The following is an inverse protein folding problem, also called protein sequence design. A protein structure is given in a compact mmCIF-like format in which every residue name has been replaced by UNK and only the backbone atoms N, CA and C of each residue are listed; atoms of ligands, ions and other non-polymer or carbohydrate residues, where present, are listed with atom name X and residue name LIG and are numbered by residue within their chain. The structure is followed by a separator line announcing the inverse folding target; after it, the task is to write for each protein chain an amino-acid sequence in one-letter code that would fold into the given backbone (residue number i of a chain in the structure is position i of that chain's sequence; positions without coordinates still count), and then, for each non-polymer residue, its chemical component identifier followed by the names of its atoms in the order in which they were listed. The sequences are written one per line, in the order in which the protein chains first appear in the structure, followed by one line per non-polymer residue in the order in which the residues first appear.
data_IF_633148877473
#
_entry.id   IF_633148877473
#
_cell.length_a   1.000
_cell.length_b   1.000
_cell.length_c   1.000
_cell.angle_alpha   90.00
_cell.angle_beta   90.00
_cell.angle_gamma   90.00
#
_symmetry.space_group_name_H-M   'P 1'
#
loop_
_entity.id
_entity.type
_entity.pdbx_description
1 polymer ?
#
# COMPACT_ATOMS: atom_id res chain seq x y z
N UNK A 1 41.75 -50.77 7.36
CA UNK A 1 42.21 -50.58 5.78
C UNK A 1 41.53 -49.25 5.00
N UNK A 2 41.90 -48.34 5.13
CA UNK A 2 41.09 -47.39 4.19
C UNK A 2 41.81 -47.92 2.63
N UNK A 3 40.99 -47.82 1.68
CA UNK A 3 40.22 -48.46 0.24
C UNK A 3 40.60 -47.37 -0.33
N UNK A 4 40.19 -46.22 0.20
CA UNK A 4 40.46 -44.92 -1.07
C UNK A 4 42.58 -44.88 -1.07
N UNK A 5 42.61 -44.00 -2.42
CA UNK A 5 43.55 -43.55 -2.77
C UNK A 5 43.84 -41.90 -2.19
N UNK A 6 45.07 -41.63 -1.31
CA UNK A 6 44.93 -40.52 -0.50
C UNK A 6 44.66 -39.32 -0.38
N UNK A 7 44.86 -39.03 -1.97
CA UNK A 7 44.41 -37.54 -2.41
C UNK A 7 42.65 -37.86 -2.64
N UNK A 8 41.85 -38.73 -2.89
CA UNK A 8 40.32 -38.65 -2.64
C UNK A 8 40.36 -38.46 -1.15
N UNK A 9 40.99 -39.03 -0.40
CA UNK A 9 40.53 -38.87 1.17
C UNK A 9 41.20 -37.26 1.72
N UNK A 10 42.04 -37.04 0.76
CA UNK A 10 42.43 -35.36 0.96
C UNK A 10 41.04 -34.54 0.39
N UNK A 11 40.31 -35.07 -0.65
CA UNK A 11 39.73 -34.07 -1.20
C UNK A 11 38.42 -34.18 -0.60
N UNK A 12 37.89 -35.15 0.23
CA UNK A 12 36.86 -35.42 1.24
C UNK A 12 36.98 -34.74 1.86
N UNK A 13 38.45 -34.53 2.93
CA UNK A 13 39.07 -33.76 3.65
C UNK A 13 38.07 -32.18 3.73
N UNK A 14 38.66 -32.13 2.71
CA UNK A 14 38.71 -30.56 1.76
C UNK A 14 36.71 -29.93 1.53
N UNK A 15 36.25 -31.20 1.19
CA UNK A 15 34.87 -30.77 1.03
C UNK A 15 33.87 -30.48 2.49
N UNK A 16 34.34 -31.88 3.48
CA UNK A 16 33.73 -31.68 4.37
C UNK A 16 34.07 -30.81 5.61
N UNK A 17 35.73 -29.92 5.42
CA UNK A 17 35.69 -28.72 5.95
C UNK A 17 35.16 -27.66 5.41
N UNK A 18 35.04 -27.43 4.28
CA UNK A 18 34.26 -26.32 3.29
C UNK A 18 33.18 -26.36 3.71
N UNK A 19 32.23 -27.48 4.13
CA UNK A 19 30.82 -27.47 4.38
C UNK A 19 30.75 -27.51 5.64
N UNK A 20 31.42 -27.78 6.32
CA UNK A 20 31.43 -27.09 7.60
C UNK A 20 31.77 -25.77 8.34
N UNK A 21 32.45 -25.13 7.26
CA UNK A 21 32.83 -23.47 7.16
C UNK A 21 31.39 -22.80 6.82
N UNK A 22 30.32 -23.46 5.73
CA UNK A 22 29.68 -23.17 5.05
C UNK A 22 28.13 -22.95 6.14
N UNK A 23 28.31 -24.43 6.75
CA UNK A 23 27.76 -24.90 8.13
C UNK A 23 27.48 -23.32 9.19
N UNK A 24 28.66 -23.12 9.36
CA UNK A 24 29.25 -22.88 11.05
C UNK A 24 28.58 -21.56 11.18
N UNK A 25 27.65 -20.25 9.96
CA UNK A 25 26.85 -19.09 10.30
C UNK A 25 25.50 -20.21 11.35
N UNK A 26 24.85 -20.80 11.37
CA UNK A 26 23.62 -21.59 11.57
C UNK A 26 23.75 -21.66 13.14
N UNK A 27 25.20 -22.09 13.92
CA UNK A 27 25.77 -22.11 14.88
C UNK A 27 25.03 -20.74 16.18
N UNK A 28 25.82 -19.71 15.29
CA UNK A 28 25.91 -18.31 15.98
C UNK A 28 24.90 -17.93 16.46
N UNK A 29 23.29 -18.80 16.11
CA UNK A 29 21.89 -18.07 16.65
C UNK A 29 21.98 -16.40 15.98
N UNK A 30 20.65 -15.87 17.00
CA UNK A 30 20.56 -14.49 16.53
C UNK A 30 20.47 -13.48 17.60
N UNK A 31 21.20 -12.46 17.32
CA UNK A 31 20.93 -10.96 18.61
C UNK A 31 19.55 -10.44 18.50
N UNK A 32 19.22 -10.02 19.95
CA UNK A 32 18.12 -8.95 19.95
C UNK A 32 18.76 -7.68 19.61
N UNK A 33 18.08 -6.82 18.00
CA UNK A 33 18.12 -5.99 17.20
C UNK A 33 17.14 -4.90 17.24
N UNK A 34 17.31 -3.95 17.40
CA UNK A 34 16.39 -2.33 16.69
C UNK A 34 16.83 -2.71 15.55
N UNK A 35 15.88 -2.33 14.46
CA UNK A 35 16.06 -1.78 12.86
C UNK A 35 15.53 -0.17 13.27
N UNK A 36 15.82 0.42 12.97
CA UNK A 36 15.82 1.57 12.60
C UNK A 36 15.79 2.11 11.30
N UNK A 37 14.56 2.27 10.42
CA UNK A 37 14.24 2.60 9.35
C UNK A 37 13.79 4.00 9.13
N UNK A 38 14.22 5.13 8.09
CA UNK A 38 13.55 6.17 8.20
C UNK A 38 12.04 5.85 6.85
N UNK A 39 11.37 6.64 7.73
CA UNK A 39 9.73 6.99 7.04
C UNK A 39 10.30 8.52 6.20
N UNK A 40 9.10 8.42 5.45
CA UNK A 40 8.65 9.71 4.92
C UNK A 40 9.83 10.42 4.21
N UNK A 41 10.76 9.59 3.37
CA UNK A 41 11.70 9.83 2.52
C UNK A 41 13.10 10.38 3.58
N UNK A 42 12.93 10.73 4.58
CA UNK A 42 13.97 10.55 5.84
C UNK A 42 15.18 9.62 5.82
N UNK A 43 16.35 10.31 5.31
CA UNK A 43 17.34 9.05 5.53
C UNK A 43 18.08 8.61 6.96
N UNK A 44 18.71 7.11 7.21
CA UNK A 44 19.21 7.24 8.33
C UNK A 44 20.92 7.41 8.12
N UNK A 45 21.20 8.41 8.76
CA UNK A 45 22.74 9.24 8.58
C UNK A 45 23.20 9.31 10.07
N UNK A 46 24.41 9.05 9.60
CA UNK A 46 25.05 9.51 10.90
C UNK A 46 24.56 10.05 12.33
N UNK A 47 23.86 11.07 12.33
CA UNK A 47 23.36 12.08 13.23
C UNK A 47 21.90 11.38 13.88
N UNK A 48 20.99 10.61 13.29
CA UNK A 48 20.27 9.92 13.83
C UNK A 48 21.03 9.03 14.55
N UNK A 49 22.08 7.84 13.99
CA UNK A 49 22.77 6.87 15.01
C UNK A 49 23.52 7.86 16.54
N UNK A 50 23.78 8.94 16.32
CA UNK A 50 24.29 9.66 17.38
C UNK A 50 23.02 9.93 18.39
N UNK A 51 22.02 10.55 17.58
CA UNK A 51 20.62 10.46 18.70
C UNK A 51 20.12 9.10 19.34
N UNK A 52 20.19 8.10 18.53
CA UNK A 52 19.61 6.92 19.21
C UNK A 52 20.90 6.43 20.00
N UNK A 53 22.38 6.66 19.86
CA UNK A 53 23.39 6.55 20.93
C UNK A 53 23.38 7.23 22.02
N UNK A 54 22.71 8.57 21.89
CA UNK A 54 22.89 9.21 23.12
C UNK A 54 21.73 8.87 23.88
N UNK A 55 20.82 8.95 23.34
CA UNK A 55 19.66 7.93 23.99
C UNK A 55 19.41 6.98 24.94
N UNK A 56 20.52 5.85 24.82
CA UNK A 56 20.40 4.63 24.92
C UNK A 56 21.63 4.96 26.34
N UNK A 57 22.33 5.62 25.98
CA UNK A 57 23.52 5.73 27.18
C UNK A 57 22.43 6.83 28.16
N UNK A 58 21.55 7.43 27.68
CA UNK A 58 20.97 8.72 28.87
C UNK A 58 20.09 7.93 29.54
N UNK A 59 19.65 6.39 29.07
CA UNK A 59 18.60 5.24 29.67
C UNK A 59 19.40 4.73 30.09
N UNK A 60 20.79 4.51 29.99
CA UNK A 60 21.29 3.61 30.93
C UNK A 60 21.59 2.17 29.79
N UNK A 61 21.10 2.33 29.05
CA UNK A 61 21.01 0.68 28.17
C UNK A 61 22.27 0.79 27.27
N UNK A 62 23.21 0.01 27.60
CA UNK A 62 24.52 -0.67 26.21
C UNK A 62 24.03 -1.10 25.23
N UNK A 63 24.27 -1.26 24.27
CA UNK A 63 24.37 -1.40 22.39
C UNK A 63 25.53 -2.21 22.96
N UNK A 64 25.71 -3.73 21.96
CA UNK A 64 27.07 -3.96 22.14
C UNK A 64 26.97 -3.55 20.31
N UNK A 65 26.45 -3.29 19.77
CA UNK A 65 27.14 -2.71 18.48
C UNK A 65 25.90 -2.16 17.86
N UNK A 66 26.43 -1.04 17.22
CA UNK A 66 25.41 0.28 16.39
C UNK A 66 25.70 0.45 15.27
N UNK A 67 25.17 0.01 13.98
CA UNK A 67 25.76 -0.12 12.72
C UNK A 67 24.96 0.44 11.87
N UNK A 68 25.32 1.38 10.87
CA UNK A 68 24.01 1.64 9.43
C UNK A 68 24.69 0.29 8.86
N UNK A 69 23.18 -0.09 8.02
CA UNK A 69 22.97 -0.69 6.96
C UNK A 69 22.16 -0.28 6.08
N UNK A 70 22.19 -1.26 4.80
CA UNK A 70 21.28 -0.35 3.81
C UNK A 70 19.67 -0.39 4.18
N UNK A 71 19.43 -1.40 4.66
CA UNK A 71 18.35 -1.18 5.47
C UNK A 71 17.70 -0.34 6.70
N UNK A 72 19.49 0.29 6.60
CA UNK A 72 18.85 1.44 8.20
C UNK A 72 19.94 1.40 9.33
N UNK A 73 19.05 1.59 10.39
CA UNK A 73 20.16 1.48 10.90
C UNK A 73 20.10 0.07 12.42
N UNK A 74 20.67 -0.61 12.74
CA UNK A 74 20.58 -1.76 13.02
C UNK A 74 21.69 -1.44 14.66
N UNK A 75 20.67 -1.54 15.71
CA UNK A 75 21.20 -2.17 17.21
C UNK A 75 21.23 -2.89 17.58
N UNK A 76 22.39 -3.51 18.09
CA UNK A 76 21.96 -4.91 18.61
C UNK A 76 22.38 -5.18 20.42
N UNK A 77 21.56 -5.71 21.06
CA UNK A 77 21.86 -5.70 22.24
C UNK A 77 21.96 -7.00 23.26
N UNK A 78 22.37 -7.19 24.16
CA UNK A 78 22.74 -8.63 25.00
C UNK A 78 22.07 -9.46 25.05
N UNK A 79 20.59 -8.97 25.17
CA UNK A 79 18.97 -9.86 25.33
C UNK A 79 18.08 -8.97 24.78
N UNK A 80 16.91 -9.56 24.95
CA UNK A 80 15.42 -8.97 24.66
C UNK A 80 14.77 -8.13 25.16
N UNK A 81 15.05 -7.99 26.65
CA UNK A 81 14.26 -6.89 27.66
C UNK A 81 15.54 -5.95 27.67
N UNK A 82 16.55 -5.73 27.44
CA UNK A 82 17.26 -4.58 27.00
C UNK A 82 16.96 -4.07 25.31
N UNK A 83 16.45 -4.89 24.34
CA UNK A 83 16.17 -4.66 23.42
C UNK A 83 14.95 -4.00 23.43
N UNK A 84 13.87 -4.16 24.06
CA UNK A 84 12.07 -3.85 25.10
C UNK A 84 12.23 -2.83 25.18
N UNK A 85 13.20 -2.24 26.28
CA UNK A 85 13.48 -1.15 26.79
C UNK A 85 13.89 0.06 25.76
N UNK A 86 15.01 -0.08 25.23
CA UNK A 86 15.36 0.68 24.13
C UNK A 86 14.58 1.25 23.20
N UNK A 87 13.12 0.26 22.51
CA UNK A 87 12.51 0.33 21.54
C UNK A 87 11.82 1.48 22.08
N UNK A 88 11.37 1.54 23.31
CA UNK A 88 10.62 2.56 23.79
C UNK A 88 11.31 3.91 23.94
N UNK A 89 12.26 4.15 24.65
CA UNK A 89 13.16 4.86 25.13
C UNK A 89 13.74 5.67 23.26
N UNK A 90 13.85 5.04 22.06
CA UNK A 90 13.90 4.99 21.08
C UNK A 90 13.27 5.43 20.40
N UNK A 91 12.00 4.74 20.26
CA UNK A 91 10.67 5.60 19.51
C UNK A 91 10.43 6.82 20.33
N UNK A 92 10.17 7.15 21.48
CA UNK A 92 10.18 8.45 22.15
C UNK A 92 11.25 9.54 21.48
N UNK A 93 12.52 9.12 21.49
CA UNK A 93 13.53 10.55 21.23
C UNK A 93 13.30 10.44 19.46
N UNK A 94 12.95 9.62 18.66
CA UNK A 94 13.22 9.89 16.84
C UNK A 94 11.59 10.32 16.68
N UNK A 95 10.52 10.00 17.12
CA UNK A 95 9.02 10.27 17.18
C UNK A 95 8.90 9.88 16.05
N UNK A 96 7.94 9.87 15.03
CA UNK A 96 7.18 9.27 14.19
C UNK A 96 7.58 9.18 12.68
N UNK A 97 8.91 10.24 12.72
CA UNK A 97 9.79 10.11 11.29
C UNK A 97 10.28 9.07 10.90
N UNK A 98 10.65 8.02 11.87
CA UNK A 98 10.96 6.48 11.99
C UNK A 98 10.40 5.61 12.48
N UNK A 99 10.61 4.60 11.48
CA UNK A 99 9.85 3.15 12.20
C UNK A 99 11.54 2.60 13.28
N UNK A 100 10.81 1.87 14.19
CA UNK A 100 11.79 1.62 15.74
C UNK A 100 11.06 -0.21 15.16
N UNK A 101 11.84 -0.99 14.57
CA UNK A 101 11.03 -2.57 14.57
C UNK A 101 12.02 -3.21 15.37
N UNK A 102 11.73 -4.28 16.21
CA UNK A 102 12.04 -5.13 17.16
C UNK A 102 12.38 -6.61 15.69
N UNK A 103 13.58 -6.41 15.79
CA UNK A 103 14.57 -7.72 15.01
C UNK A 103 15.26 -8.41 15.36
N UNK A 104 15.65 -9.42 15.23
CA UNK A 104 16.33 -10.45 15.55
C UNK A 104 17.60 -11.00 14.27
N UNK A 105 19.01 -10.41 14.59
CA UNK A 105 19.70 -10.06 13.76
C UNK A 105 20.80 -11.46 13.61
N UNK A 106 21.34 -11.95 12.90
CA UNK A 106 22.13 -13.29 12.76
C UNK A 106 23.76 -12.94 13.59
N UNK A 107 24.08 -13.82 14.61
CA UNK A 107 24.66 -13.19 15.29
C UNK A 107 26.28 -13.98 14.46
N UNK A 108 26.19 -14.42 13.27
CA UNK A 108 27.25 -14.88 12.96
C UNK A 108 28.33 -13.56 12.23
N UNK A 109 29.79 -14.06 12.81
CA UNK A 109 30.84 -12.67 12.50
C UNK A 109 30.53 -12.72 10.92
N UNK A 110 30.91 -11.42 10.88
CA UNK A 110 30.81 -10.05 9.39
C UNK A 110 31.68 -11.04 8.13
N UNK A 111 32.93 -11.63 9.22
CA UNK A 111 33.73 -12.44 7.78
C UNK A 111 33.47 -13.22 6.87
N UNK A 112 32.32 -14.22 7.92
CA UNK A 112 31.29 -15.49 7.00
C UNK A 112 31.06 -15.21 6.05
N UNK A 113 30.11 -14.02 6.38
CA UNK A 113 29.21 -13.49 4.86
C UNK A 113 30.04 -13.05 4.33
N UNK A 114 31.43 -12.15 4.58
CA UNK A 114 32.17 -11.84 3.40
C UNK A 114 32.46 -12.85 2.70
N UNK A 115 32.53 -14.15 2.90
CA UNK A 115 33.17 -15.66 2.16
C UNK A 115 31.64 -16.06 1.37
N UNK A 116 30.60 -15.65 1.67
CA UNK A 116 29.75 -15.90 1.01
C UNK A 116 28.88 -17.19 2.29
N UNK A 117 29.23 -17.18 3.36
CA UNK A 117 28.38 -18.29 4.25
C UNK A 117 27.56 -17.64 5.08
N UNK A 118 26.50 -17.13 4.18
CA UNK A 118 24.96 -17.12 5.08
C UNK A 118 24.62 -17.61 5.54
N UNK A 119 23.53 -17.27 6.98
CA UNK A 119 23.15 -18.94 7.65
C UNK A 119 21.90 -19.18 6.59
N UNK A 120 20.97 -20.11 7.10
CA UNK A 120 20.19 -21.01 6.47
C UNK A 120 19.07 -19.83 6.81
N UNK A 121 18.01 -19.66 6.43
CA UNK A 121 16.18 -18.99 6.38
C UNK A 121 15.53 -20.44 7.09
N UNK A 122 15.40 -19.71 8.35
CA UNK A 122 14.52 -20.49 9.54
C UNK A 122 13.32 -19.96 9.02
N UNK A 123 12.13 -21.27 8.56
CA UNK A 123 10.69 -21.05 8.92
C UNK A 123 10.27 -20.52 9.73
N UNK A 124 9.15 -20.16 10.22
CA UNK A 124 8.12 -19.84 11.56
C UNK A 124 8.78 -20.72 12.11
N UNK A 125 8.25 -22.46 12.30
CA UNK A 125 8.36 -22.95 13.54
C UNK A 125 9.74 -23.15 14.12
N UNK A 126 10.46 -22.95 13.31
CA UNK A 126 12.41 -22.92 13.76
C UNK A 126 12.77 -21.36 14.55
N UNK A 127 12.16 -20.24 13.74
CA UNK A 127 12.80 -19.17 13.87
C UNK A 127 11.28 -18.17 15.07
N UNK A 128 10.03 -18.57 15.74
CA UNK A 128 8.79 -18.21 15.83
C UNK A 128 8.29 -17.04 14.65
N UNK A 129 7.59 -16.65 15.15
CA UNK A 129 6.86 -15.01 14.37
C UNK A 129 5.54 -15.21 14.40
N UNK A 130 4.59 -14.88 13.50
CA UNK A 130 3.21 -15.20 13.44
C UNK A 130 2.58 -16.01 11.99
N UNK A 131 1.67 -16.28 11.49
CA UNK A 131 0.75 -16.98 10.89
C UNK A 131 -0.62 -15.77 10.51
N UNK A 132 -0.49 -14.94 9.63
CA UNK A 132 -2.10 -14.83 9.39
C UNK A 132 -2.55 -15.30 8.19
N UNK A 133 -4.03 -15.42 8.20
CA UNK A 133 -4.85 -15.75 7.49
C UNK A 133 -5.68 -14.76 7.02
N UNK A 134 -5.61 -14.11 6.01
CA UNK A 134 -6.31 -12.92 6.01
C UNK A 134 -7.79 -13.12 4.82
N UNK A 135 -8.59 -12.52 4.71
CA UNK A 135 -9.90 -13.04 3.94
C UNK A 135 -10.07 -11.55 3.31
N UNK A 136 -10.19 -11.95 1.45
CA UNK A 136 -10.40 -10.35 0.79
C UNK A 136 -12.11 -10.40 0.53
N UNK A 137 -12.13 -8.79 0.66
CA UNK A 137 -14.04 -9.09 0.38
C UNK A 137 -13.93 -8.84 -1.43
N UNK A 138 -14.10 -9.51 -1.58
CA UNK A 138 -14.60 -10.02 -3.03
C UNK A 138 -15.65 -9.56 -3.29
N UNK A 139 -16.58 -9.78 -2.73
CA UNK A 139 -17.77 -9.16 -3.47
C UNK A 139 -18.20 -7.41 -3.18
N UNK A 140 -17.12 -6.52 -2.11
CA UNK A 140 -17.29 -5.76 -2.55
C UNK A 140 -16.32 -5.45 -3.70
N UNK A 141 -15.39 -6.02 -4.35
CA UNK A 141 -14.61 -5.91 -5.63
C UNK A 141 -15.94 -5.85 -6.43
N UNK A 142 -16.28 -7.06 -6.51
CA UNK A 142 -17.50 -7.11 -7.66
C UNK A 142 -18.45 -5.80 -7.60
N UNK A 143 -19.18 -5.86 -6.42
CA UNK A 143 -19.86 -4.32 -6.37
C UNK A 143 -19.55 -2.81 -7.05
N UNK A 144 -18.11 -2.87 -7.06
CA UNK A 144 -17.19 -1.51 -7.51
C UNK A 144 -17.14 -1.94 -8.74
N UNK A 145 -16.94 -3.07 -9.20
CA UNK A 145 -16.72 -3.31 -10.93
C UNK A 145 -18.26 -3.17 -11.14
N UNK A 146 -19.54 -3.57 -10.44
CA UNK A 146 -20.64 -3.38 -10.93
C UNK A 146 -21.29 -1.82 -11.26
N UNK A 147 -20.67 -0.93 -10.35
CA UNK A 147 -21.02 0.34 -10.00
C UNK A 147 -20.11 0.92 -11.13
N UNK A 148 -19.13 0.67 -11.53
CA UNK A 148 -18.37 1.43 -12.28
C UNK A 148 -19.25 0.56 -13.69
N UNK A 149 -19.26 -0.27 -14.21
CA UNK A 149 -20.00 -0.76 -15.40
C UNK A 149 -21.64 0.30 -15.34
N UNK A 150 -22.20 0.29 -14.51
CA UNK A 150 -23.64 1.18 -14.56
C UNK A 150 -23.15 2.14 -15.07
N UNK A 151 -21.92 3.00 -14.64
CA UNK A 151 -21.31 4.52 -15.12
C UNK A 151 -21.31 4.41 -16.33
N UNK A 152 -20.38 3.87 -17.12
CA UNK A 152 -19.93 3.86 -18.57
C UNK A 152 -21.27 3.00 -18.89
N UNK A 153 -21.86 2.06 -18.99
CA UNK A 153 -23.25 2.26 -19.78
C UNK A 153 -24.03 3.84 -19.73
N UNK A 154 -24.02 4.28 -18.47
CA UNK A 154 -24.82 5.89 -18.24
C UNK A 154 -23.94 6.69 -19.78
N UNK A 155 -22.92 6.75 -20.05
CA UNK A 155 -22.34 7.60 -20.33
C UNK A 155 -22.27 6.96 -21.98
N UNK A 156 -22.35 4.96 -22.28
CA UNK A 156 -22.52 4.85 -23.40
C UNK A 156 -23.75 5.19 -24.38
N UNK A 157 -25.21 5.13 -23.46
CA UNK A 157 -25.97 5.52 -23.93
C UNK A 157 -26.63 6.68 -23.90
N UNK A 158 -25.74 7.69 -23.37
CA UNK A 158 -26.09 9.30 -23.25
C UNK A 158 -25.24 9.71 -24.81
N UNK A 159 -23.87 8.84 -25.24
CA UNK A 159 -23.53 9.19 -26.58
C UNK A 159 -24.29 8.43 -27.32
N UNK A 160 -24.73 7.77 -27.63
CA UNK A 160 -25.64 7.12 -28.66
C UNK A 160 -26.98 7.75 -28.76
N UNK A 161 -27.40 8.62 -27.87
CA UNK A 161 -28.58 9.34 -28.16
C UNK A 161 -29.60 8.23 -27.64
N UNK A 162 -29.30 7.37 -27.08
CA UNK A 162 -30.10 6.54 -26.41
C UNK A 162 -31.11 6.62 -25.07
N UNK A 163 -32.27 6.70 -25.29
CA UNK A 163 -33.17 7.54 -23.80
C UNK A 163 -33.13 6.27 -23.12
N UNK A 164 -32.78 6.48 -21.92
CA UNK A 164 -32.97 5.66 -20.46
C UNK A 164 -33.72 6.75 -19.53
N UNK A 165 -34.50 5.63 -18.59
CA UNK A 165 -34.85 6.13 -17.15
C UNK A 165 -34.21 6.04 -16.24
N UNK A 166 -33.36 4.95 -16.47
CA UNK A 166 -32.21 4.69 -14.79
C UNK A 166 -31.19 3.34 -15.78
N UNK A 167 -30.27 3.78 -14.82
CA UNK A 167 -29.27 2.56 -14.88
C UNK A 167 -28.56 2.21 -13.64
N UNK A 168 -28.75 1.34 -13.12
CA UNK A 168 -28.13 0.75 -11.56
C UNK A 168 -27.85 -0.34 -11.43
N UNK A 169 -27.15 -0.72 -10.41
CA UNK A 169 -27.13 -2.18 -9.66
C UNK A 169 -28.42 -2.47 -9.17
N UNK A 170 -28.87 -4.25 -9.42
CA UNK A 170 -29.67 -4.75 -8.32
C UNK A 170 -29.41 -5.55 -7.71
N UNK A 171 -29.77 -6.15 -6.91
CA UNK A 171 -29.75 -7.20 -6.04
C UNK A 171 -30.92 -8.78 -6.76
N UNK A 172 -30.30 -9.44 -7.02
CA UNK A 172 -31.00 -11.05 -7.71
C UNK A 172 -31.64 -11.59 -6.47
N UNK A 173 -32.58 -12.52 -6.73
CA UNK A 173 -33.50 -13.64 -5.49
C UNK A 173 -32.52 -14.08 -4.92
N UNK A 174 -31.51 -15.11 -6.08
CA UNK A 174 -30.69 -16.22 -6.02
C UNK A 174 -29.60 -15.21 -5.23
N UNK A 175 -29.25 -14.34 -4.72
CA UNK A 175 -28.02 -13.59 -3.55
C UNK A 175 -26.92 -12.79 -4.50
N UNK A 176 -27.00 -12.94 -5.99
CA UNK A 176 -26.26 -12.54 -6.82
C UNK A 176 -26.79 -10.71 -7.30
N UNK A 177 -25.85 -9.99 -8.27
CA UNK A 177 -26.17 -8.67 -8.30
C UNK A 177 -26.30 -8.45 -10.19
N UNK A 178 -26.56 -7.77 -10.21
CA UNK A 178 -26.81 -7.67 -11.98
C UNK A 178 -27.01 -6.24 -12.08
N UNK A 179 -26.58 -5.78 -13.20
CA UNK A 179 -26.81 -4.26 -13.67
C UNK A 179 -27.61 -3.82 -14.92
N UNK A 180 -28.68 -3.37 -14.43
CA UNK A 180 -29.89 -3.25 -14.86
C UNK A 180 -30.19 -1.79 -15.79
N UNK A 181 -30.60 -1.78 -16.78
CA UNK A 181 -30.95 -0.57 -17.54
C UNK A 181 -32.39 -0.50 -17.86
N UNK A 182 -33.15 0.62 -18.04
CA UNK A 182 -34.45 0.57 -18.20
C UNK A 182 -34.56 1.79 -19.33
N UNK A 183 -34.97 1.71 -20.67
CA UNK A 183 -35.32 2.39 -21.60
C UNK A 183 -36.37 2.96 -21.78
N UNK A 184 -36.28 4.37 -22.33
CA UNK A 184 -38.00 4.88 -22.04
C UNK A 184 -38.43 4.63 -23.55
N UNK A 185 -37.88 3.77 -24.58
CA UNK A 185 -39.26 3.31 -25.46
C UNK A 185 -38.54 2.09 -26.09
N UNK A 186 -39.24 0.53 -26.64
CA UNK A 186 -39.04 -0.47 -26.51
C UNK A 186 -38.26 -0.51 -27.42
N UNK A 187 -38.40 0.42 -28.51
CA UNK A 187 -37.81 0.84 -30.22
C UNK A 187 -36.47 0.22 -30.08
N UNK A 188 -35.89 1.10 -28.96
CA UNK A 188 -34.29 1.35 -28.31
C UNK A 188 -33.63 -0.04 -28.14
N UNK A 189 -34.32 -0.46 -27.47
CA UNK A 189 -33.83 -1.96 -26.21
C UNK A 189 -33.24 -3.25 -27.36
N UNK A 190 -33.70 -3.36 -28.19
CA UNK A 190 -32.73 -4.11 -28.99
C UNK A 190 -31.44 -3.39 -29.95
N UNK A 191 -31.20 -2.13 -30.31
CA UNK A 191 -30.37 -1.51 -30.23
C UNK A 191 -29.08 -1.30 -29.03
N UNK A 192 -30.15 -0.66 -27.61
CA UNK A 192 -29.49 -0.75 -26.55
C UNK A 192 -28.80 -2.14 -26.92
N UNK A 193 -29.19 -3.49 -26.22
CA UNK A 193 -28.51 -4.70 -26.21
C UNK A 193 -27.40 -5.23 -26.97
N UNK A 194 -28.05 -4.92 -28.11
CA UNK A 194 -26.52 -5.04 -29.09
C UNK A 194 -24.86 -3.86 -29.09
N UNK A 195 -25.42 -2.62 -28.75
CA UNK A 195 -24.15 -1.74 -28.05
C UNK A 195 -23.58 -2.33 -27.16
N UNK A 196 -24.31 -2.57 -26.05
CA UNK A 196 -23.72 -3.22 -24.94
C UNK A 196 -23.29 -4.33 -25.03
N UNK A 197 -23.37 -5.52 -25.22
CA UNK A 197 -23.08 -6.60 -26.08
C UNK A 197 -21.40 -6.21 -26.91
N UNK A 198 -21.75 -5.16 -27.76
CA UNK A 198 -20.47 -5.10 -28.78
C UNK A 198 -19.15 -4.34 -27.62
N UNK A 199 -20.02 -3.93 -26.49
CA UNK A 199 -18.72 -2.58 -25.79
C UNK A 199 -18.41 -3.10 -24.70
N UNK A 200 -19.18 -4.01 -23.77
CA UNK A 200 -18.90 -5.17 -22.77
C UNK A 200 -19.01 -6.44 -22.40
N UNK A 201 -18.30 -7.09 -23.65
CA UNK A 201 -18.59 -8.37 -23.93
C UNK A 201 -18.79 -9.18 -21.89
N UNK A 202 -17.61 -8.29 -21.28
CA UNK A 202 -17.86 -9.13 -19.87
C UNK A 202 -19.48 -9.38 -19.16
N UNK A 203 -20.38 -8.59 -19.70
CA UNK A 203 -22.04 -8.90 -19.89
C UNK A 203 -22.74 -9.14 -20.57
N UNK A 204 -23.17 -10.78 -19.79
CA UNK A 204 -24.17 -11.10 -20.62
C UNK A 204 -25.47 -10.43 -20.44
N UNK A 205 -26.08 -10.30 -21.12
CA UNK A 205 -27.26 -8.87 -21.39
C UNK A 205 -28.44 -10.23 -21.75
N UNK A 206 -29.99 -9.89 -21.16
CA UNK A 206 -31.18 -10.64 -21.63
C UNK A 206 -32.19 -9.17 -21.05
N UNK A 207 -33.03 -9.67 -21.78
CA UNK A 207 -34.06 -8.52 -21.45
C UNK A 207 -35.41 -9.00 -20.31
N UNK A 208 -35.37 -8.71 -19.25
CA UNK A 208 -36.41 -8.79 -18.26
C UNK A 208 -37.47 -9.55 -18.45
N UNK A 209 -37.80 -10.70 -18.43
CA UNK A 209 -39.25 -11.18 -17.96
C UNK A 209 -40.36 -10.60 -17.91
N UNK A 210 -41.22 -10.59 -18.80
CA UNK A 210 -42.43 -9.39 -18.57
C UNK A 210 -42.14 -7.82 -18.44
N UNK A 211 -41.13 -7.37 -18.80
CA UNK A 211 -40.54 -5.97 -19.25
C UNK A 211 -39.81 -5.55 -20.62
N UNK A 212 -40.43 -5.14 -21.74
CA UNK A 212 -39.99 -5.21 -22.81
C UNK A 212 -38.65 -4.30 -22.73
N UNK A 213 -39.10 -3.24 -21.76
CA UNK A 213 -38.09 -1.88 -21.52
C UNK A 213 -37.13 -1.97 -21.06
N UNK A 214 -36.61 -3.45 -20.15
CA UNK A 214 -35.57 -3.57 -19.32
C UNK A 214 -34.86 -4.50 -19.32
N UNK A 215 -33.47 -3.86 -19.60
CA UNK A 215 -32.26 -4.77 -19.88
C UNK A 215 -31.83 -5.06 -18.18
N UNK A 216 -31.12 -6.72 -18.20
CA UNK A 216 -30.48 -7.01 -17.27
C UNK A 216 -29.27 -7.61 -17.59
N UNK A 217 -27.91 -6.96 -17.09
CA UNK A 217 -26.75 -6.83 -17.64
C UNK A 217 -26.01 -8.17 -16.43
N UNK A 218 -25.70 -9.53 -16.43
CA UNK A 218 -24.82 -10.28 -15.52
C UNK A 218 -23.84 -9.95 -15.88
N UNK A 219 -23.02 -10.35 -14.83
CA UNK A 219 -21.11 -10.61 -15.15
C UNK A 219 -21.09 -11.89 -15.49
N UNK A 220 -19.82 -12.20 -16.66
CA UNK A 220 -19.93 -13.57 -17.07
C UNK A 220 -18.56 -13.94 -15.85
N UNK A 221 -18.71 -15.45 -15.82
CA UNK A 221 -18.08 -16.02 -15.11
C UNK A 221 -16.23 -15.89 -15.05
N UNK A 222 -16.27 -15.67 -16.34
CA UNK A 222 -14.90 -14.92 -16.90
C UNK A 222 -14.14 -13.95 -16.32
N UNK A 223 -15.21 -13.27 -16.50
CA UNK A 223 -14.94 -11.98 -15.33
C UNK A 223 -14.97 -11.55 -13.97
N UNK A 224 -15.67 -12.19 -14.03
CA UNK A 224 -15.76 -12.16 -12.25
C UNK A 224 -14.37 -13.10 -11.77
N UNK A 225 -14.07 -13.92 -12.32
CA UNK A 225 -12.87 -14.73 -11.70
C UNK A 225 -11.42 -13.42 -11.87
N UNK A 226 -11.82 -13.05 -12.86
CA UNK A 226 -10.51 -11.70 -12.99
C UNK A 226 -10.43 -10.35 -12.16
N UNK A 227 -11.48 -9.43 -12.03
CA UNK A 227 -11.90 -9.20 -11.20
C UNK A 227 -11.94 -9.81 -9.30
N UNK A 228 -11.93 -11.18 -9.02
CA UNK A 228 -11.34 -11.41 -7.78
C UNK A 228 -9.94 -11.77 -8.19
N UNK A 229 -9.09 -12.20 -8.85
CA UNK A 229 -7.70 -12.40 -8.85
C UNK A 229 -7.10 -10.75 -8.97
N UNK A 230 -7.98 -9.69 -9.69
CA UNK A 230 -7.10 -8.43 -9.14
C UNK A 230 -7.26 -7.65 -8.25
N UNK A 231 -7.86 -8.68 -7.44
CA UNK A 231 -8.71 -7.43 -5.86
C UNK A 231 -7.51 -8.15 -4.93
N UNK A 232 -7.23 -9.17 -5.26
CA UNK A 232 -6.10 -10.79 -4.53
C UNK A 232 -4.71 -10.27 -4.96
N UNK A 233 -4.56 -9.88 -5.74
CA UNK A 233 -3.58 -9.18 -6.09
C UNK A 233 -3.28 -7.84 -5.64
N UNK A 234 -3.82 -6.67 -5.93
CA UNK A 234 -3.93 -5.82 -5.51
C UNK A 234 -3.74 -5.47 -3.49
N UNK A 235 -4.57 -6.09 -2.94
CA UNK A 235 -4.36 -6.34 -1.61
C UNK A 235 -2.84 -7.26 -1.17
N UNK A 236 -2.89 -8.63 -2.17
CA UNK A 236 -1.01 -8.91 -2.04
C UNK A 236 0.06 -7.99 -2.10
N UNK A 237 -0.11 -7.20 -2.91
CA UNK A 237 0.71 -5.89 -2.86
C UNK A 237 1.10 -4.79 -1.73
N UNK A 238 -0.48 -4.78 -1.25
CA UNK A 238 -0.88 -3.52 -0.01
C UNK A 238 -0.09 -4.40 0.66
N UNK A 239 0.18 -5.64 1.18
CA UNK A 239 0.34 -6.60 2.86
C UNK A 239 1.49 -6.23 2.04
N UNK A 240 2.18 -6.82 1.29
CA UNK A 240 3.81 -6.62 1.16
C UNK A 240 4.60 -5.62 1.42
N UNK A 241 3.80 -4.25 1.29
CA UNK A 241 4.56 -2.97 1.68
C UNK A 241 4.85 -2.68 3.09
N UNK A 242 3.33 -3.05 4.02
CA UNK A 242 3.02 -2.98 5.43
C UNK A 242 3.90 -3.87 6.19
N UNK A 243 4.05 -5.03 5.58
CA UNK A 243 5.62 -6.16 6.26
C UNK A 243 6.53 -5.73 6.15
N UNK A 244 7.09 -4.44 5.16
CA UNK A 244 8.28 -4.07 5.43
C UNK A 244 8.48 -3.26 5.78
N UNK A 245 7.18 -2.22 6.74
CA UNK A 245 7.22 -1.56 7.72
C UNK A 245 7.34 -2.91 9.30
N UNK A 246 7.18 -3.44 8.99
CA UNK A 246 7.51 -4.20 9.96
C UNK A 246 8.84 -4.41 10.76
N UNK A 247 9.77 -4.23 9.58
CA UNK A 247 11.34 -4.58 9.81
C UNK A 247 11.60 -5.44 9.66
N UNK A 248 10.76 -6.52 9.42
CA UNK A 248 10.90 -8.13 8.96
C UNK A 248 11.55 -8.70 7.67
N UNK A 249 12.77 -8.94 8.12
CA UNK A 249 13.58 -9.17 6.97
C UNK A 249 13.48 -10.26 5.80
N UNK A 250 12.43 -10.77 5.81
CA UNK A 250 11.77 -11.89 4.94
C UNK A 250 10.93 -12.46 4.99
N UNK A 251 9.61 -11.70 4.89
CA UNK A 251 8.19 -12.27 4.94
C UNK A 251 7.44 -12.94 3.67
N UNK A 252 6.69 -14.11 4.05
CA UNK A 252 5.47 -14.69 2.58
C UNK A 252 4.78 -14.36 2.61
N UNK A 253 4.20 -13.79 1.95
CA UNK A 253 2.83 -12.82 1.30
C UNK A 253 2.47 -13.75 0.05
N UNK A 254 1.71 -14.73 0.08
CA UNK A 254 1.35 -15.93 -0.86
C UNK A 254 -0.56 -15.67 -0.65
N UNK A 255 -0.92 -16.12 -1.84
CA UNK A 255 -1.91 -16.50 -1.66
C UNK A 255 -2.57 -18.03 -1.40
N UNK A 256 -3.69 -18.06 -0.89
CA UNK A 256 -4.46 -19.16 -0.52
C UNK A 256 -5.93 -19.55 -0.79
N UNK A 257 -5.95 -20.32 -2.01
CA UNK A 257 -7.45 -20.96 -2.50
C UNK A 257 -7.83 -19.65 -3.13
N UNK A 258 -9.18 -19.16 -3.55
CA UNK A 258 -9.66 -18.06 -4.62
C UNK A 258 -10.20 -16.79 -3.67
N UNK A 259 -9.92 -16.33 -2.13
CA UNK A 259 -9.90 -15.97 -1.50
C UNK A 259 -9.28 -15.06 -0.54
N UNK A 260 -8.11 -15.97 -0.18
CA UNK A 260 -7.54 -16.12 1.43
C UNK A 260 -6.23 -15.65 0.83
N UNK A 261 -4.97 -15.07 1.76
CA UNK A 261 -3.76 -14.45 1.55
C UNK A 261 -3.24 -14.79 2.94
N UNK A 262 -2.40 -15.77 2.72
CA UNK A 262 -1.58 -16.66 4.10
C UNK A 262 -0.63 -14.87 4.08
N UNK A 263 -0.19 -14.37 5.22
CA UNK A 263 1.26 -13.64 5.86
C UNK A 263 1.79 -14.64 6.99
N UNK A 264 3.13 -14.86 6.70
CA UNK A 264 4.24 -15.47 7.36
C UNK A 264 4.97 -14.02 7.93
N UNK A 265 5.37 -13.88 8.97
CA UNK A 265 6.81 -12.94 9.50
C UNK A 265 7.43 -14.02 10.56
N UNK A 266 8.39 -14.59 10.16
CA UNK A 266 9.57 -15.33 10.53
C UNK A 266 10.23 -14.10 11.88
N UNK A 267 10.54 -13.99 13.05
CA UNK A 267 11.18 -13.64 14.06
C UNK A 267 10.07 -12.35 13.65
N UNK A 268 9.51 -11.91 14.09
CA UNK A 268 8.64 -10.96 14.43
C UNK A 268 7.70 -10.98 15.92
N UNK A 269 8.66 -10.11 16.49
CA UNK A 269 8.69 -10.28 18.05
C UNK A 269 6.88 -10.10 18.42
N UNK A 270 6.70 -8.57 18.34
CA UNK A 270 5.39 -7.75 18.41
C UNK A 270 3.90 -8.44 17.30
N UNK A 271 3.24 -9.16 18.26
CA UNK A 271 2.39 -10.16 17.35
C UNK A 271 0.75 -8.58 17.12
N UNK A 272 0.79 -7.81 18.19
CA UNK A 272 -0.05 -7.14 18.27
C UNK A 272 0.32 -6.26 17.50
N UNK A 273 1.25 -5.45 17.30
CA UNK A 273 1.41 -4.34 16.81
C UNK A 273 1.33 -4.72 15.10
N UNK A 274 1.86 -6.15 14.94
CA UNK A 274 1.90 -6.88 13.45
C UNK A 274 0.32 -6.93 12.74
N UNK A 275 -0.41 -7.13 13.50
CA UNK A 275 -1.94 -7.59 13.41
C UNK A 275 -2.69 -5.62 13.15
N UNK A 276 -1.90 -4.81 14.04
CA UNK A 276 -2.73 -3.46 13.39
C UNK A 276 -2.09 -3.13 12.33
N UNK A 277 -0.18 -3.03 12.18
CA UNK A 277 0.25 -2.74 10.91
C UNK A 277 -0.54 -3.15 9.47
N UNK A 278 -1.28 -4.84 9.73
CA UNK A 278 -1.86 -5.41 8.39
C UNK A 278 -2.95 -5.07 8.44
N UNK A 279 -3.81 -4.60 9.45
CA UNK A 279 -4.85 -4.32 9.66
C UNK A 279 -5.54 -2.72 9.25
N UNK A 280 -4.26 -1.71 9.04
CA UNK A 280 -4.71 -0.39 8.47
C UNK A 280 -5.33 -0.52 7.64
N UNK A 281 -5.93 1.15 7.11
CA UNK A 281 -6.71 1.45 5.89
C UNK A 281 -6.20 2.34 5.56
N UNK A 282 -5.28 2.56 4.45
CA UNK A 282 -5.15 3.41 3.28
C UNK A 282 -6.10 4.04 2.33
N UNK A 283 -6.09 5.18 2.35
CA UNK A 283 -7.57 6.08 1.55
C UNK A 283 -6.20 6.99 0.47
N UNK A 284 -6.43 7.48 -0.59
CA UNK A 284 -6.49 8.95 -1.10
C UNK A 284 -7.23 9.62 -1.81
N UNK A 285 -7.08 11.30 -1.51
CA UNK A 285 -8.07 12.59 -1.60
C UNK A 285 -7.59 13.50 -2.64
N UNK A 286 -7.81 13.39 -3.86
CA UNK A 286 -7.49 14.61 -4.47
C UNK A 286 -7.95 16.29 -3.84
N UNK A 287 -7.26 17.10 -3.45
CA UNK A 287 -7.80 18.38 -2.78
C UNK A 287 -6.90 19.31 -4.08
N UNK A 288 -7.86 20.58 -3.54
CA UNK A 288 -7.31 21.55 -4.45
C UNK A 288 -6.10 22.70 -3.34
N UNK A 289 -5.00 22.79 -3.62
CA UNK A 289 -4.47 24.04 -2.98
C UNK A 289 -5.31 25.26 -2.86
N UNK A 290 -4.94 25.94 -1.68
CA UNK A 290 -5.44 27.17 -1.11
C UNK A 290 -4.45 28.08 -1.24
N UNK A 291 -4.58 28.44 -2.20
CA UNK A 291 -3.62 29.92 -2.85
C UNK A 291 -4.53 31.13 -2.50
N UNK A 292 -5.41 31.19 -1.92
CA UNK A 292 -5.93 32.79 -2.06
C UNK A 292 -6.01 33.28 -0.57
N UNK A 293 -5.00 32.34 0.15
CA UNK A 293 -4.94 32.79 1.65
C UNK A 293 -3.06 32.47 1.81
N UNK A 294 -2.75 33.51 3.09
CA UNK A 294 -1.46 33.10 3.36
C UNK A 294 -0.85 31.85 4.10
N UNK A 295 -0.14 31.14 3.69
CA UNK A 295 0.17 30.06 4.19
C UNK A 295 1.19 30.51 5.69
N UNK A 296 1.96 31.41 5.92
CA UNK A 296 2.13 31.90 6.69
C UNK A 296 1.87 32.03 8.22
N UNK A 297 0.01 32.91 7.77
CA UNK A 297 -1.09 32.98 9.01
C UNK A 297 -1.68 31.58 9.39
N UNK A 298 -1.67 30.89 8.32
CA UNK A 298 -1.85 28.95 9.01
C UNK A 298 -1.53 28.75 9.76
N UNK A 299 0.37 28.92 9.22
CA UNK A 299 0.86 28.40 10.13
C UNK A 299 1.44 28.39 11.25
N UNK A 300 0.76 29.98 12.05
CA UNK A 300 0.65 30.75 12.95
C UNK A 300 -0.72 30.65 13.35
N UNK A 301 -1.81 29.50 12.59
CA UNK A 301 -2.67 28.83 13.42
C UNK A 301 -4.01 29.66 13.13
N UNK A 302 -4.02 30.69 12.19
CA UNK A 302 -5.02 31.37 11.54
C UNK A 302 -5.93 30.89 10.16
N UNK A 303 -5.84 29.33 10.33
CA UNK A 303 -6.48 28.70 9.32
C UNK A 303 -7.90 29.42 8.63
N UNK A 304 -7.51 29.71 7.58
CA UNK A 304 -9.24 29.98 7.18
C UNK A 304 -10.49 29.24 7.04
N UNK A 305 -11.08 29.14 6.99
CA UNK A 305 -12.76 28.48 7.51
C UNK A 305 -12.46 27.84 5.93
N UNK A 306 -12.94 26.68 6.00
CA UNK A 306 -13.21 25.81 4.94
C UNK A 306 -11.58 25.31 4.43
N UNK A 307 -10.59 25.34 4.71
CA UNK A 307 -8.80 25.34 5.21
C UNK A 307 -8.51 24.38 5.93
N UNK A 308 -7.68 23.93 5.73
CA UNK A 308 -6.59 22.95 6.53
C UNK A 308 -5.24 22.91 6.04
N UNK A 309 -4.40 23.06 7.24
CA UNK A 309 -2.84 22.51 7.06
C UNK A 309 -2.42 20.94 6.74
N UNK A 310 -1.75 20.63 5.90
CA UNK A 310 -1.27 19.58 5.53
C UNK A 310 0.32 19.00 5.39
N UNK A 311 0.86 18.17 6.00
CA UNK A 311 2.51 18.21 6.18
C UNK A 311 2.64 17.49 4.80
N UNK A 312 3.77 17.71 3.67
CA UNK A 312 4.27 17.59 2.40
C UNK A 312 5.51 16.39 2.52
N UNK A 313 5.12 15.62 2.10
CA UNK A 313 6.43 14.46 2.12
C UNK A 313 7.57 15.02 1.72
N UNK A 314 8.32 15.61 1.00
CA UNK A 314 9.31 16.44 1.18
C UNK A 314 9.60 17.37 2.43
N UNK A 315 9.15 17.67 3.55
CA UNK A 315 9.17 18.36 4.01
C UNK A 315 8.34 19.56 4.35
N UNK A 316 7.92 20.39 5.10
CA UNK A 316 6.75 21.58 5.21
C UNK A 316 5.69 21.42 5.12
N UNK A 317 4.82 22.36 5.10
CA UNK A 317 3.53 22.21 5.24
C UNK A 317 2.73 23.24 3.67
N UNK A 318 1.59 22.44 3.62
CA UNK A 318 0.71 23.13 2.86
C UNK A 318 -0.76 23.41 3.02
N UNK A 319 -1.45 24.48 2.53
CA UNK A 319 -2.65 24.69 2.95
C UNK A 319 -3.26 24.22 2.02
N UNK A 320 -4.71 23.58 2.02
CA UNK A 320 -5.27 23.11 1.18
C UNK A 320 -7.10 23.09 1.72
N UNK A 321 -7.85 23.12 0.64
CA UNK A 321 -9.20 23.05 0.72
C UNK A 321 -9.51 21.68 1.28
N UNK A 322 -10.26 21.62 2.53
CA UNK A 322 -10.99 20.52 3.30
C UNK A 322 -11.67 19.98 2.27
N UNK A 323 -12.43 20.01 1.70
CA UNK A 323 -13.20 19.33 0.69
C UNK A 323 -12.84 18.16 -0.57
N UNK A 324 -12.70 17.08 -0.27
CA UNK A 324 -11.88 16.18 -1.40
C UNK A 324 -12.75 16.79 -2.57
N UNK A 325 -12.10 16.96 -3.61
CA UNK A 325 -12.75 16.91 -5.17
C UNK A 325 -12.87 15.06 -5.38
N UNK A 326 -11.97 14.23 -5.14
CA UNK A 326 -11.98 12.86 -5.67
C UNK A 326 -11.42 11.82 -4.40
N UNK A 327 -11.69 11.01 -4.22
CA UNK A 327 -11.22 10.06 -3.55
C UNK A 327 -10.69 8.89 -4.43
N UNK A 328 -9.89 8.23 -3.68
CA UNK A 328 -9.00 6.78 -4.58
C UNK A 328 -10.03 5.85 -5.58
N UNK A 329 -10.74 5.79 -4.88
CA UNK A 329 -12.43 4.61 -5.30
C UNK A 329 -12.97 4.54 -6.13
N UNK A 330 -12.50 6.49 -6.71
CA UNK A 330 -12.78 6.54 -8.60
C UNK A 330 -11.62 6.24 -9.24
N UNK A 331 -10.30 5.23 -8.77
CA UNK A 331 -9.23 5.29 -9.79
C UNK A 331 -9.59 3.61 -10.25
N UNK A 332 -9.74 3.64 -11.59
CA UNK A 332 -9.83 2.31 -12.24
C UNK A 332 -8.38 1.40 -12.61
N UNK A 333 -7.42 2.56 -12.60
CA UNK A 333 -6.07 1.76 -13.08
C UNK A 333 -4.77 3.01 -12.73
N UNK A 334 -4.05 2.57 -12.59
CA UNK A 334 -2.61 3.41 -12.45
C UNK A 334 -1.54 2.66 -12.44
N UNK A 335 -0.81 3.63 -13.53
CA UNK A 335 0.58 2.60 -14.12
C UNK A 335 1.60 4.15 -14.28
N UNK A 336 2.98 3.45 -13.84
CA UNK A 336 4.28 4.49 -13.93
C UNK A 336 4.68 4.11 -15.35
N UNK A 337 5.11 5.50 -15.80
CA UNK A 337 5.89 5.29 -16.63
C UNK A 337 6.79 6.44 -16.99
N UNK A 338 6.93 6.71 -18.27
CA UNK A 338 8.06 7.97 -18.71
C UNK A 338 7.22 9.17 -19.40
N UNK A 339 7.30 10.09 -19.15
CA UNK A 339 6.82 11.42 -19.85
C UNK A 339 7.84 11.36 -21.58
N UNK A 340 7.14 11.48 -22.77
CA UNK A 340 8.08 11.63 -24.03
C UNK A 340 8.62 12.72 -24.03
N UNK A 341 8.51 13.45 -23.63
CA UNK A 341 8.81 15.40 -24.13
C UNK A 341 9.98 15.49 -22.98
N UNK A 342 9.52 15.28 -21.53
CA UNK A 342 10.28 15.06 -20.57
C UNK A 342 11.55 14.32 -20.37
N UNK A 343 11.13 12.95 -20.62
CA UNK A 343 11.94 11.99 -19.65
C UNK A 343 11.89 12.07 -18.74
N UNK A 344 10.82 12.91 -17.67
CA UNK A 344 10.86 12.73 -16.51
C UNK A 344 9.72 11.31 -16.45
N UNK A 345 9.50 10.83 -14.85
CA UNK A 345 8.53 9.75 -14.23
C UNK A 345 7.27 10.23 -14.20
N UNK A 346 6.56 9.41 -14.76
CA UNK A 346 5.37 9.90 -14.96
C UNK A 346 4.04 8.52 -14.55
N UNK A 347 3.02 9.32 -13.34
CA UNK A 347 1.70 8.04 -13.55
C UNK A 347 0.68 8.39 -14.40
N UNK A 348 0.49 7.59 -15.06
CA UNK A 348 -0.90 7.02 -16.33
C UNK A 348 -2.00 6.73 -14.84
N UNK A 349 -2.99 7.71 -14.73
CA UNK A 349 -3.91 7.20 -14.32
C UNK A 349 -5.51 7.29 -14.74
N UNK A 350 -6.27 6.14 -14.61
CA UNK A 350 -7.62 5.92 -15.71
C UNK A 350 -8.72 6.10 -14.17
N UNK A 351 -9.82 6.58 -14.19
CA UNK A 351 -11.27 7.17 -13.73
C UNK A 351 -11.98 6.29 -14.07
N UNK A 352 -13.28 6.01 -13.47
CA UNK A 352 -14.60 5.43 -13.75
C UNK A 352 -15.31 6.69 -14.35
N UNK A 353 -16.10 6.32 -15.18
CA UNK A 353 -17.04 7.56 -15.51
C UNK A 353 -17.81 8.43 -14.88
N UNK A 354 -18.11 7.92 -13.44
CA UNK A 354 -17.95 9.30 -12.28
C UNK A 354 -17.40 10.10 -11.77
N UNK A 355 -16.04 10.06 -11.68
CA UNK A 355 -14.42 10.56 -10.89
C UNK A 355 -14.61 11.19 -12.15
N UNK A 356 -14.86 10.77 -13.44
CA UNK A 356 -14.05 11.63 -14.36
C UNK A 356 -14.69 12.34 -14.79
N UNK A 357 -16.21 12.44 -15.13
CA UNK A 357 -17.32 13.69 -14.41
C UNK A 357 -16.97 14.71 -13.64
N UNK A 358 -16.59 14.07 -12.30
CA UNK A 358 -16.29 15.56 -11.38
C UNK A 358 -15.00 15.73 -11.59
N UNK A 359 -14.08 15.31 -12.08
CA UNK A 359 -12.53 15.59 -12.61
C UNK A 359 -12.33 16.49 -13.49
N UNK A 360 -13.25 16.19 -14.42
CA UNK A 360 -13.44 16.96 -15.47
C UNK A 360 -13.93 18.56 -15.21
N UNK A 361 -14.85 18.54 -14.34
CA UNK A 361 -15.69 19.92 -14.49
C UNK A 361 -14.49 20.72 -13.48
N UNK A 362 -13.92 20.42 -11.94
CA UNK A 362 -13.66 20.97 -11.52
C UNK A 362 -11.93 21.11 -11.74
N UNK A 363 -11.19 20.51 -12.91
CA UNK A 363 -10.14 20.89 -13.55
C UNK A 363 -10.28 21.93 -14.42
N UNK A 364 -11.31 21.85 -15.28
CA UNK A 364 -11.54 22.90 -16.06
C UNK A 364 -11.92 24.13 -15.73
N UNK A 365 -12.52 23.93 -14.05
CA UNK A 365 -12.48 25.32 -13.95
C UNK A 365 -11.60 25.78 -12.96
N UNK A 366 -10.60 24.80 -12.22
CA UNK A 366 -9.21 25.56 -11.59
C UNK A 366 -8.19 24.91 -12.61
N UNK A 367 -7.54 25.65 -13.57
CA UNK A 367 -6.39 25.62 -14.96
C UNK A 367 -5.28 26.86 -14.27
N UNK A 368 -4.24 26.28 -13.92
CA UNK A 368 -2.98 26.68 -13.63
C UNK A 368 -3.21 27.11 -11.58
N UNK A 369 -3.61 26.35 -11.11
CA UNK A 369 -3.97 26.12 -9.83
C UNK A 369 -3.07 24.66 -9.23
N UNK A 370 -2.89 24.34 -8.46
CA UNK A 370 -2.00 23.37 -8.10
C UNK A 370 -3.81 22.31 -7.08
N UNK A 371 -3.07 20.71 -7.88
CA UNK A 371 -3.64 19.96 -6.90
C UNK A 371 -3.30 18.59 -6.53
N UNK A 372 -3.59 18.73 -5.52
CA UNK A 372 -2.56 17.85 -3.89
C UNK A 372 -3.26 16.40 -4.19
N UNK A 373 -2.16 15.43 -3.82
CA UNK A 373 -2.87 14.01 -3.96
C UNK A 373 -2.14 13.72 -2.37
N UNK A 374 -3.21 13.65 -1.59
CA UNK A 374 -3.33 13.36 0.26
C UNK A 374 -3.66 12.03 0.14
N UNK A 375 -2.50 11.26 0.63
CA UNK A 375 -2.42 10.08 1.41
C UNK A 375 -3.09 9.75 3.20
N UNK A 376 -4.02 8.99 2.83
CA UNK A 376 -4.52 8.98 4.00
C UNK A 376 -4.49 7.54 4.84
N UNK A 377 -3.92 7.80 6.47
CA UNK A 377 -3.52 5.86 7.18
C UNK A 377 -4.68 6.13 7.93
N UNK A 378 -5.14 5.32 7.88
CA UNK A 378 -5.66 4.55 9.78
C UNK A 378 -5.59 4.02 9.76
N UNK A 379 -4.72 4.48 11.46
CA UNK A 379 -3.96 2.96 11.84
C UNK A 379 -4.46 3.39 13.75
N UNK A 380 -4.42 1.71 14.14
CA UNK A 380 -4.83 1.87 15.91
C UNK A 380 -3.41 1.40 16.22
N UNK A 381 -3.29 2.75 16.99
CA UNK A 381 -2.01 2.32 18.21
C UNK A 381 -2.69 1.52 19.42
N UNK A 382 -2.21 0.66 19.78
CA UNK A 382 -2.13 0.54 21.04
C UNK A 382 -0.85 1.30 22.06
N UNK A 383 -1.56 2.13 22.95
CA UNK A 383 -0.39 2.41 24.00
C UNK A 383 -0.52 2.08 25.36
N UNK A 384 0.60 1.83 26.36
CA UNK A 384 0.57 1.77 27.38
C UNK A 384 0.51 2.81 28.20
N UNK A 385 -0.50 2.93 28.88
CA UNK A 385 -0.57 4.31 30.35
C UNK A 385 0.22 3.80 31.16
N UNK A 386 0.70 5.19 31.81
CA UNK A 386 1.29 5.10 33.26
C UNK A 386 0.54 3.85 34.46
N UNK A 387 -0.48 3.99 34.22
CA UNK A 387 -0.97 2.90 35.23
C UNK A 387 -0.91 1.36 34.65
N UNK A 388 -0.65 1.61 33.49
CA UNK A 388 -0.35 -0.48 33.07
C UNK A 388 -1.33 -0.76 32.40
N UNK A 389 -2.41 0.34 31.73
CA UNK A 389 -3.99 0.28 30.90
C UNK A 389 -3.53 0.23 29.78
N UNK A 390 -4.10 -0.53 28.85
CA UNK A 390 -3.60 -0.15 27.29
C UNK A 390 -4.75 0.16 26.81
N UNK A 391 -4.63 1.19 26.32
CA UNK A 391 -5.34 1.91 25.80
C UNK A 391 -5.35 2.12 24.27
N UNK A 392 -6.69 1.67 23.31
CA UNK A 392 -6.24 1.79 21.63
C UNK A 392 -6.92 2.72 21.21
N UNK A 393 -5.95 4.12 20.63
CA UNK A 393 -6.28 5.08 20.13
C UNK A 393 -6.10 4.85 18.37
N UNK A 394 -7.32 5.70 17.83
CA UNK A 394 -7.31 5.92 16.45
C UNK A 394 -6.58 6.78 15.79
N UNK A 395 -5.37 6.57 14.92
CA UNK A 395 -4.59 7.81 14.60
C UNK A 395 -4.75 7.44 12.91
N UNK A 396 -4.93 8.80 12.73
CA UNK A 396 -5.15 9.09 11.16
C UNK A 396 -4.08 9.86 11.04
N UNK A 397 -3.36 9.22 10.01
CA UNK A 397 -2.29 10.07 9.42
C UNK A 397 -2.47 10.84 8.05
N UNK A 398 -2.12 11.80 7.77
CA UNK A 398 -2.42 12.62 6.44
C UNK A 398 -1.50 13.18 5.83
N UNK A 399 -0.73 12.80 4.44
CA UNK A 399 0.36 13.43 3.78
C UNK A 399 0.37 13.93 2.97
N UNK A 400 0.25 15.31 2.17
CA UNK A 400 0.56 15.20 0.89
C UNK A 400 1.78 14.66 -0.05
N UNK A 401 1.58 13.54 -1.02
CA UNK A 401 2.38 13.31 -1.34
C UNK A 401 2.74 14.04 -2.47
N UNK A 402 2.53 14.39 -3.58
CA UNK A 402 2.50 15.64 -4.68
C UNK A 402 1.84 16.30 -4.68
N UNK A 403 1.65 17.58 -5.33
CA UNK A 403 0.81 18.90 -5.61
C UNK A 403 1.18 19.69 -6.73
N UNK A 404 1.18 18.93 -7.93
CA UNK A 404 1.71 19.63 -9.29
C UNK A 404 0.28 20.48 -9.86
N UNK A 405 0.17 21.28 -10.75
CA UNK A 405 -0.39 22.51 -11.59
C UNK A 405 -1.10 21.69 -12.25
N UNK A 406 -2.44 22.34 -12.89
CA UNK A 406 -3.24 21.52 -13.09
C UNK A 406 -3.02 22.43 -14.85
N UNK A 407 -2.49 21.97 -15.64
CA UNK A 407 -2.36 22.32 -17.23
C UNK A 407 -3.00 22.59 -18.02
N UNK A 408 -4.36 21.52 -17.67
CA UNK A 408 -5.60 21.49 -18.67
C UNK A 408 -6.50 20.80 -17.82
N UNK A 409 -7.84 20.76 -18.69
CA UNK A 409 -9.08 20.33 -18.01
C UNK A 409 -8.64 18.43 -18.41
N UNK A 410 -8.80 18.06 -16.98
CA UNK A 410 -8.40 16.86 -16.95
C UNK A 410 -9.49 15.93 -17.29
N UNK A 411 -9.82 14.88 -18.41
CA UNK A 411 -10.92 14.08 -18.55
C UNK A 411 -10.35 12.10 -18.00
N UNK A 412 -10.97 11.27 -18.38
CA UNK A 412 -10.99 10.16 -17.21
C UNK A 412 -9.84 9.45 -17.14
N UNK A 413 -8.73 9.53 -18.24
CA UNK A 413 -6.81 9.68 -18.30
C UNK A 413 -6.24 10.67 -17.99
N UNK A 414 -5.58 10.65 -17.23
CA UNK A 414 -4.50 11.86 -16.65
C UNK A 414 -2.78 11.41 -16.35
N UNK A 415 -2.41 12.51 -16.33
CA UNK A 415 -0.95 11.79 -15.80
C UNK A 415 -0.54 13.05 -15.00
N UNK A 416 -0.01 12.16 -13.42
CA UNK A 416 0.67 13.12 -12.93
C UNK A 416 2.16 13.06 -12.63
N UNK A 417 2.29 14.26 -12.46
CA UNK A 417 4.02 14.74 -13.07
C UNK A 417 4.82 15.48 -11.97
N UNK A 418 5.78 15.33 -11.67
CA UNK A 418 6.73 16.14 -10.76
C UNK A 418 7.28 15.19 -9.55
N UNK A 419 7.85 13.67 -10.38
CA UNK A 419 8.48 12.74 -9.49
C UNK A 419 9.94 12.55 -9.94
N UNK A 420 10.51 12.59 -8.79
CA UNK A 420 12.16 12.83 -8.73
C UNK A 420 12.69 11.67 -9.46
N UNK A 421 12.28 10.58 -9.59
CA UNK A 421 12.69 9.31 -10.49
C UNK A 421 11.75 8.09 -10.62
N UNK A 422 12.08 7.16 -11.29
CA UNK A 422 10.80 6.20 -11.83
C UNK A 422 10.46 4.93 -10.30
N UNK A 423 11.12 5.10 -9.43
CA UNK A 423 11.05 4.26 -8.38
C UNK A 423 9.62 5.45 -7.33
N UNK A 424 9.93 6.47 -6.96
CA UNK A 424 8.98 7.29 -6.84
C UNK A 424 7.23 7.21 -7.39
N UNK A 425 7.54 7.16 -9.06
CA UNK A 425 6.40 7.25 -9.81
C UNK A 425 6.11 5.45 -9.79
N UNK A 426 6.84 4.73 -9.57
CA UNK A 426 6.28 2.54 -9.29
C UNK A 426 5.52 3.18 -7.85
N UNK A 427 6.31 3.83 -6.81
CA UNK A 427 5.29 3.52 -5.35
C UNK A 427 4.28 4.37 -5.30
N UNK A 428 3.96 5.28 -6.14
CA UNK A 428 2.86 6.07 -6.18
C UNK A 428 1.82 5.76 -6.88
N UNK A 429 1.87 4.53 -7.99
CA UNK A 429 1.37 3.93 -9.08
C UNK A 429 0.44 2.69 -7.91
N UNK A 430 1.00 2.48 -7.02
CA UNK A 430 0.52 1.23 -5.73
C UNK A 430 0.21 1.78 -5.62
N UNK A 431 0.44 2.95 -4.83
CA UNK A 431 -0.51 3.57 -3.54
C UNK A 431 -1.63 4.10 -4.31
N UNK A 432 -1.84 4.84 -5.84
CA UNK A 432 -3.25 4.75 -6.18
C UNK A 432 -3.91 3.88 -6.58
N UNK A 433 -3.16 2.34 -6.47
CA UNK A 433 -4.10 1.46 -6.95
C UNK A 433 -4.74 0.66 -5.54
N UNK A 434 -3.64 1.01 -4.71
CA UNK A 434 -4.26 0.50 -3.05
C UNK A 434 -5.05 1.60 -2.62
N UNK A 435 -5.34 2.90 -2.99
CA UNK A 435 -6.38 3.32 -2.03
C UNK A 435 -7.56 2.87 -2.85
N UNK A 436 -8.07 2.70 -4.22
CA UNK A 436 -9.29 2.22 -4.75
C UNK A 436 -10.00 0.84 -4.23
N UNK A 437 -8.77 0.26 -3.36
CA UNK A 437 -9.52 -0.52 -2.92
C UNK A 437 -9.10 -1.33 -1.25
N UNK A 438 -10.20 0.16 -0.35
CA UNK A 438 -9.90 0.24 0.89
C UNK A 438 -11.22 -0.60 1.12
N UNK A 439 -11.15 -2.75 1.07
CA UNK A 439 -12.30 -3.40 1.85
C UNK A 439 -11.63 -4.03 3.03
#
# INVERSE_FOLDING_TARGET
MNRYPWWVNLLLAAVLVLGALFALPNVYGTDPALQISGQRGRVVDADAQREVSDALQAAGLQARAIAITDEGLTVRFADTDQQLEAQDVVRARLGSDYTVALNLVPAAPPWLGALGAQPMFLGLDLRGGVHFLLEVDTAAAVRAAEDRLVDDLRQLLREQRLRYEWARRVAEPDGSSAVEVRLRADTDVAQAQQLIERTHPELVVETASGDAQRLIGRLGDAYLREVRRLALQQNMTTLRNRVNELGVAEPVVQQQGDSRIIVQLPGVQDTARAKEVLGATATLEFKLVDEEHDLGSAVAGRVPPGSRLYPTRDGGQILLKDRAILTGEYITDAASGFDQQSAGAVVHVSLDGRGAGIFERVTGDNIGRRLAVVFIENKTDTVRQPDGTLERRNRRTEEVITAPVIQDRLGRRFQITGMDNAREARDLALLLRAGSLAA
#
